data_IF_493379347694
#
_entry.id   IF_493379347694
#
_cell.length_a   1.000
_cell.length_b   1.000
_cell.length_c   1.000
_cell.angle_alpha   90.00
_cell.angle_beta   90.00
_cell.angle_gamma   90.00
#
_symmetry.space_group_name_H-M   'P 1'
#
loop_
_entity.id
_entity.type
_entity.pdbx_description
1 polymer ?
#
# COMPACT_ATOMS: atom_id res chain seq x y z
N UNK A 1 34.44 31.91 -41.20
CA UNK A 1 33.41 32.76 -40.31
C UNK A 1 34.87 32.62 -39.34
N UNK A 2 35.51 34.13 -39.08
CA UNK A 2 36.20 33.77 -37.93
C UNK A 2 35.85 34.19 -36.22
N UNK A 3 36.97 33.34 -35.91
CA UNK A 3 37.18 32.59 -34.23
C UNK A 3 37.73 34.12 -33.80
N UNK A 4 36.61 34.69 -32.81
CA UNK A 4 36.90 36.24 -32.32
C UNK A 4 37.43 35.94 -30.98
N UNK A 5 38.70 35.75 -30.55
CA UNK A 5 39.39 36.13 -29.43
C UNK A 5 39.10 36.90 -28.96
N UNK A 6 38.80 36.79 -28.02
CA UNK A 6 37.83 38.02 -26.73
C UNK A 6 39.24 37.73 -26.07
N UNK A 7 40.24 39.11 -26.35
CA UNK A 7 41.63 38.77 -25.61
C UNK A 7 41.35 40.08 -25.06
N UNK A 8 40.98 40.25 -23.73
CA UNK A 8 40.79 41.41 -22.02
C UNK A 8 42.29 41.71 -22.39
N UNK A 9 42.66 42.62 -22.96
CA UNK A 9 44.00 43.20 -22.97
C UNK A 9 43.62 44.36 -21.43
N UNK A 10 44.05 43.73 -20.21
CA UNK A 10 43.91 44.70 -19.16
C UNK A 10 45.25 45.33 -18.77
N UNK A 11 45.63 46.90 -19.18
CA UNK A 11 46.61 47.71 -19.19
C UNK A 11 46.72 47.50 -17.33
N UNK A 12 47.84 47.87 -17.17
CA UNK A 12 48.58 46.90 -15.65
C UNK A 12 48.37 47.93 -14.68
N UNK A 13 47.63 48.06 -13.71
CA UNK A 13 47.80 49.28 -12.13
C UNK A 13 47.21 48.79 -10.91
N UNK A 14 47.63 47.38 -10.60
CA UNK A 14 47.57 46.92 -8.89
C UNK A 14 47.96 45.55 -8.86
N UNK A 15 48.83 45.15 -8.05
CA UNK A 15 48.69 43.60 -8.02
C UNK A 15 47.70 42.90 -7.20
N UNK A 16 47.02 43.53 -6.63
CA UNK A 16 45.62 42.71 -6.08
C UNK A 16 44.52 42.75 -7.34
N UNK A 17 44.96 42.96 -8.09
CA UNK A 17 43.34 42.47 -9.61
C UNK A 17 43.57 41.64 -10.08
N UNK A 18 45.22 41.35 -10.14
CA UNK A 18 45.57 40.06 -10.85
C UNK A 18 45.44 38.26 -9.79
N UNK A 19 45.12 38.80 -8.23
CA UNK A 19 45.16 37.87 -7.51
C UNK A 19 43.92 37.80 -7.78
N UNK A 20 43.12 38.47 -7.61
CA UNK A 20 41.23 38.96 -7.72
C UNK A 20 40.63 37.75 -8.93
N UNK A 21 41.45 37.45 -10.08
CA UNK A 21 40.91 37.34 -11.13
C UNK A 21 41.29 35.50 -11.48
N UNK A 22 42.40 35.58 -10.69
CA UNK A 22 42.79 34.05 -10.58
C UNK A 22 42.11 33.20 -9.66
N UNK A 23 41.74 33.98 -8.51
CA UNK A 23 40.81 33.61 -7.43
C UNK A 23 39.36 33.34 -7.93
N UNK A 24 38.80 34.08 -8.44
CA UNK A 24 37.57 34.01 -9.51
C UNK A 24 37.25 32.59 -10.74
N UNK A 25 38.48 33.10 -11.31
CA UNK A 25 38.40 31.84 -12.15
C UNK A 25 38.69 30.38 -11.49
N UNK A 26 39.78 30.56 -10.36
CA UNK A 26 39.72 29.07 -9.90
C UNK A 26 38.62 28.62 -9.08
N UNK A 27 37.69 29.66 -8.52
CA UNK A 27 36.43 29.79 -7.71
C UNK A 27 35.00 28.77 -8.87
N UNK A 28 35.53 29.06 -9.85
CA UNK A 28 34.44 29.11 -10.31
C UNK A 28 34.73 27.11 -11.41
N UNK A 29 36.19 27.07 -11.91
CA UNK A 29 36.60 26.22 -12.07
C UNK A 29 36.08 24.96 -10.82
N UNK A 30 36.78 25.28 -9.65
CA UNK A 30 36.24 24.28 -8.60
C UNK A 30 34.65 24.48 -8.46
N UNK A 31 34.12 25.36 -8.68
CA UNK A 31 32.38 24.58 -8.20
C UNK A 31 31.76 24.28 -9.34
N UNK A 32 32.52 24.44 -10.87
CA UNK A 32 32.37 23.51 -11.97
C UNK A 32 32.38 21.65 -11.67
N UNK A 33 34.05 22.25 -11.11
CA UNK A 33 34.22 20.84 -11.15
C UNK A 33 33.55 19.84 -9.92
N UNK A 34 32.97 20.16 -9.26
CA UNK A 34 32.38 19.69 -8.05
C UNK A 34 30.90 19.14 -8.76
N UNK A 35 30.76 20.60 -9.71
CA UNK A 35 29.44 19.66 -10.26
C UNK A 35 29.25 18.49 -11.55
N UNK A 36 30.51 19.01 -11.92
CA UNK A 36 30.92 17.81 -13.29
C UNK A 36 31.32 16.46 -12.54
N UNK A 37 31.72 16.04 -11.21
CA UNK A 37 31.99 15.34 -10.41
C UNK A 37 30.41 14.23 -9.63
N UNK A 38 29.61 15.38 -9.49
CA UNK A 38 28.35 15.16 -9.51
C UNK A 38 28.14 14.39 -10.31
N UNK A 39 27.53 15.19 -11.44
CA UNK A 39 27.32 14.71 -12.49
C UNK A 39 27.96 13.82 -13.05
N UNK A 40 28.96 13.25 -12.98
CA UNK A 40 30.07 12.18 -13.42
C UNK A 40 29.62 11.15 -12.85
N UNK A 41 29.81 11.08 -11.41
CA UNK A 41 28.79 10.30 -10.23
C UNK A 41 27.46 9.55 -10.82
N UNK A 42 26.40 10.32 -10.89
CA UNK A 42 25.34 10.77 -11.25
C UNK A 42 25.24 9.81 -12.48
N UNK A 43 26.01 10.03 -14.00
CA UNK A 43 25.69 9.20 -14.65
C UNK A 43 26.34 8.12 -14.78
N UNK A 44 27.54 7.44 -13.79
CA UNK A 44 27.88 6.61 -13.80
C UNK A 44 27.08 5.17 -13.02
N UNK A 45 26.68 6.16 -12.04
CA UNK A 45 25.85 5.25 -10.52
C UNK A 45 24.26 5.22 -10.93
N UNK A 46 23.60 6.06 -11.89
CA UNK A 46 22.14 6.11 -11.25
C UNK A 46 21.51 5.17 -12.37
N UNK A 47 22.17 4.63 -13.77
CA UNK A 47 21.94 3.76 -14.15
C UNK A 47 21.95 1.94 -13.72
N UNK A 48 23.26 1.83 -12.73
CA UNK A 48 22.88 0.53 -11.88
C UNK A 48 22.00 0.50 -10.48
N UNK A 49 21.77 2.19 -10.15
CA UNK A 49 20.71 1.93 -9.20
C UNK A 49 19.28 1.88 -9.69
N UNK A 50 18.77 2.21 -10.67
CA UNK A 50 17.49 2.46 -11.36
C UNK A 50 17.68 0.67 -11.75
N UNK A 51 18.68 0.23 -12.24
CA UNK A 51 18.53 -1.65 -12.69
C UNK A 51 18.19 -2.23 -11.66
N UNK A 52 19.00 -2.09 -9.90
CA UNK A 52 18.68 -2.81 -8.94
C UNK A 52 17.26 -2.40 -8.44
N UNK A 53 16.65 -1.36 -8.82
CA UNK A 53 15.53 -0.75 -8.28
C UNK A 53 13.92 -1.60 -9.32
N UNK A 54 14.10 -1.28 -10.36
CA UNK A 54 13.61 -2.57 -11.29
C UNK A 54 13.50 -3.87 -11.21
N UNK A 55 15.34 -4.76 -11.03
CA UNK A 55 14.99 -5.91 -9.94
C UNK A 55 14.00 -6.15 -9.04
N UNK A 56 14.44 -5.29 -8.02
CA UNK A 56 13.38 -5.63 -6.86
C UNK A 56 11.66 -5.06 -7.21
N UNK A 57 11.78 -4.32 -8.13
CA UNK A 57 9.96 -4.27 -8.16
C UNK A 57 9.73 -5.34 -8.85
N UNK A 58 10.58 -5.81 -9.77
CA UNK A 58 10.17 -7.35 -10.83
C UNK A 58 9.69 -8.61 -9.50
N UNK A 59 10.80 -8.57 -8.61
CA UNK A 59 10.41 -9.99 -7.50
C UNK A 59 9.20 -9.21 -6.52
N UNK A 60 9.24 -7.98 -6.28
CA UNK A 60 7.91 -7.93 -5.72
C UNK A 60 6.44 -7.84 -6.32
N UNK A 61 6.08 -7.82 -7.78
CA UNK A 61 5.64 -8.10 -8.28
C UNK A 61 5.32 -9.54 -8.30
N UNK A 62 6.21 -10.37 -8.78
CA UNK A 62 6.35 -12.30 -8.44
C UNK A 62 5.74 -12.72 -7.59
N UNK A 63 6.18 -12.06 -6.39
CA UNK A 63 6.06 -12.86 -4.70
C UNK A 63 4.35 -12.26 -4.97
N UNK A 64 4.14 -11.07 -4.99
CA UNK A 64 2.44 -10.50 -4.76
C UNK A 64 1.78 -11.38 -5.51
N UNK A 65 2.04 -11.64 -7.38
CA UNK A 65 1.49 -12.62 -7.91
C UNK A 65 1.06 -14.00 -7.08
N UNK A 66 2.14 -14.48 -6.73
CA UNK A 66 2.05 -16.33 -6.06
C UNK A 66 1.70 -16.12 -5.01
N UNK A 67 1.68 -14.79 -4.00
CA UNK A 67 0.84 -14.86 -2.57
C UNK A 67 -0.19 -14.51 -2.89
N UNK A 68 -1.12 -14.04 -3.83
CA UNK A 68 -2.74 -14.13 -4.43
C UNK A 68 -3.22 -15.17 -4.73
N UNK A 69 -2.34 -15.63 -5.27
CA UNK A 69 -2.80 -17.22 -6.02
C UNK A 69 -2.59 -18.41 -4.96
N UNK A 70 -1.78 -18.67 -4.11
CA UNK A 70 -1.33 -19.10 -2.92
C UNK A 70 -1.91 -19.14 -1.94
N UNK A 71 -2.20 -18.18 -1.39
CA UNK A 71 -2.80 -17.85 -0.15
C UNK A 71 -3.74 -16.78 -0.36
N UNK A 72 -5.20 -16.48 -0.94
CA UNK A 72 -6.34 -15.76 -0.98
C UNK A 72 -6.69 -15.04 0.22
N UNK A 73 -6.63 -16.25 1.03
CA UNK A 73 -7.61 -15.79 2.66
C UNK A 73 -6.44 -15.23 3.92
N UNK A 74 -5.20 -14.40 3.09
CA UNK A 74 -4.49 -13.40 3.72
C UNK A 74 -4.35 -12.33 3.21
N UNK A 75 -5.07 -12.12 2.20
CA UNK A 75 -5.23 -10.80 1.78
C UNK A 75 -6.48 -10.57 1.45
N UNK A 76 -7.45 -11.08 1.71
CA UNK A 76 -9.00 -10.61 2.12
C UNK A 76 -9.17 -11.12 3.20
N UNK A 77 -9.71 -10.31 4.16
CA UNK A 77 -10.69 -11.06 5.78
C UNK A 77 -12.15 -11.35 4.91
N UNK A 78 -12.75 -11.94 5.62
CA UNK A 78 -14.45 -12.40 5.73
C UNK A 78 -14.96 -11.71 5.04
N UNK A 79 -15.73 -11.70 4.36
CA UNK A 79 -16.75 -10.98 3.55
C UNK A 79 -18.14 -11.11 4.74
N UNK A 80 -18.76 -10.08 4.95
CA UNK A 80 -20.26 -10.33 5.69
C UNK A 80 -21.35 -10.37 4.66
N UNK A 81 -22.32 -11.12 4.80
CA UNK A 81 -23.37 -11.21 4.09
C UNK A 81 -24.16 -9.68 4.95
N UNK A 82 -25.32 -9.61 4.30
CA UNK A 82 -26.25 -8.28 5.09
C UNK A 82 -26.79 -9.00 6.40
N UNK A 83 -26.39 -10.32 6.76
CA UNK A 83 -27.14 -10.12 8.17
C UNK A 83 -25.81 -9.50 8.91
N UNK A 84 -24.44 -10.29 8.86
CA UNK A 84 -22.83 -9.87 9.52
C UNK A 84 -23.33 -8.21 9.12
N UNK A 85 -23.03 -7.70 8.18
CA UNK A 85 -23.39 -6.25 8.03
C UNK A 85 -23.72 -5.56 9.35
N UNK A 86 -25.09 -6.21 9.68
CA UNK A 86 -26.04 -5.80 10.96
C UNK A 86 -25.40 -5.38 12.18
N UNK A 87 -24.78 -6.98 12.36
CA UNK A 87 -23.94 -7.21 13.33
C UNK A 87 -22.95 -6.19 13.85
N UNK A 88 -22.38 -5.84 12.44
CA UNK A 88 -21.32 -4.94 12.22
C UNK A 88 -21.62 -3.46 12.59
N UNK A 89 -22.64 -3.03 12.08
CA UNK A 89 -23.06 -1.73 12.65
C UNK A 89 -23.42 -1.85 13.59
N UNK A 90 -24.27 -3.00 14.81
CA UNK A 90 -24.41 -2.86 15.95
C UNK A 90 -23.52 -2.87 16.90
N UNK A 91 -21.84 -3.44 16.79
CA UNK A 91 -21.09 -3.29 17.15
C UNK A 91 -20.21 -2.01 16.77
N UNK A 92 -20.28 -1.34 15.68
CA UNK A 92 -19.92 0.26 15.72
C UNK A 92 -21.02 1.42 16.46
N UNK A 93 -21.73 1.25 16.17
CA UNK A 93 -22.88 1.97 17.60
C UNK A 93 -23.08 1.79 18.95
N UNK A 94 -22.19 0.11 19.65
CA UNK A 94 -21.43 0.54 20.92
C UNK A 94 -20.71 0.97 20.91
N UNK A 95 -19.56 1.02 19.75
CA UNK A 95 -17.68 1.34 20.19
C UNK A 95 -17.79 2.96 20.00
N UNK A 96 -18.77 3.40 19.24
CA UNK A 96 -19.48 4.95 19.17
C UNK A 96 -19.87 5.39 20.46
N UNK A 97 -20.33 4.50 20.89
CA UNK A 97 -21.41 4.82 22.30
C UNK A 97 -23.10 5.73 21.71
N UNK A 98 -23.42 4.70 20.16
CA UNK A 98 -24.31 5.82 20.11
C UNK A 98 -25.64 5.16 19.87
N UNK A 99 -25.59 4.19 20.84
CA UNK A 99 -26.85 3.37 21.09
C UNK A 99 -28.04 4.08 21.89
N UNK A 100 -29.24 3.43 21.62
CA UNK A 100 -30.44 4.25 22.58
C UNK A 100 -30.69 4.02 23.83
N UNK A 101 -29.77 3.11 24.69
CA UNK A 101 -29.68 3.22 26.13
C UNK A 101 -27.82 3.10 26.12
N UNK A 102 -27.84 3.56 27.51
CA UNK A 102 -26.20 3.61 27.93
C UNK A 102 -25.69 2.07 28.61
N UNK A 103 -24.92 1.40 27.81
CA UNK A 103 -24.25 0.31 27.62
C UNK A 103 -22.49 0.52 28.96
N UNK A 104 -22.97 -0.35 29.70
CA UNK A 104 -21.68 -0.10 30.51
C UNK A 104 -20.64 -1.04 30.09
N UNK A 105 -19.74 -0.47 30.29
CA UNK A 105 -18.48 -1.29 29.93
C UNK A 105 -18.07 -2.59 30.56
N UNK A 106 -18.82 -2.71 31.72
CA UNK A 106 -18.75 -3.97 32.33
C UNK A 106 -19.66 -5.04 31.63
N UNK A 107 -20.94 -4.48 30.90
CA UNK A 107 -21.91 -5.54 30.13
C UNK A 107 -20.90 -6.45 29.07
N UNK A 108 -20.55 -5.16 28.11
CA UNK A 108 -19.64 -5.23 26.68
C UNK A 108 -18.31 -5.04 26.80
N UNK A 109 -17.08 -5.50 26.97
CA UNK A 109 -15.56 -5.15 26.82
C UNK A 109 -15.75 -4.70 25.45
N UNK A 110 -15.69 -3.47 24.65
CA UNK A 110 -15.58 -3.58 23.58
C UNK A 110 -14.33 -2.21 23.51
N UNK A 111 -12.82 -2.23 23.93
CA UNK A 111 -12.60 -0.85 23.41
C UNK A 111 -12.08 -0.49 22.53
N UNK A 112 -11.63 0.89 22.29
CA UNK A 112 -11.35 1.47 21.04
C UNK A 112 -10.49 1.05 20.37
N UNK A 113 -9.82 0.04 20.61
CA UNK A 113 -8.49 -1.03 19.46
C UNK A 113 -9.54 -2.04 19.16
N UNK A 114 -10.35 -2.31 19.77
CA UNK A 114 -11.46 -3.75 19.42
C UNK A 114 -11.48 -3.25 17.97
N UNK A 115 -11.23 -4.63 16.90
CA UNK A 115 -12.06 -4.17 15.60
C UNK A 115 -13.29 -5.14 15.33
N UNK A 116 -14.17 -4.32 15.49
CA UNK A 116 -15.74 -5.06 15.18
C UNK A 116 -15.24 -6.16 13.94
N UNK A 117 -14.82 -5.78 13.12
CA UNK A 117 -14.52 -6.63 11.70
C UNK A 117 -13.95 -8.15 12.20
N UNK A 118 -13.56 -8.41 13.23
CA UNK A 118 -13.44 -9.52 14.02
C UNK A 118 -14.72 -10.93 14.39
N UNK A 119 -14.81 -11.51 13.69
CA UNK A 119 -16.06 -12.66 13.62
C UNK A 119 -15.86 -13.41 15.55
N UNK A 120 -14.88 -13.32 15.94
CA UNK A 120 -14.35 -13.95 17.32
C UNK A 120 -15.16 -12.57 18.39
N UNK A 121 -14.66 -11.18 18.02
CA UNK A 121 -15.38 -10.52 18.79
C UNK A 121 -16.83 -10.41 18.77
N UNK A 122 -17.08 -10.42 18.03
CA UNK A 122 -18.86 -10.53 17.46
C UNK A 122 -19.47 -11.22 17.95
N UNK A 123 -18.62 -12.57 18.06
CA UNK A 123 -19.29 -13.80 18.67
C UNK A 123 -19.08 -13.55 20.34
N UNK A 124 -18.08 -13.04 20.85
CA UNK A 124 -17.98 -13.34 22.24
C UNK A 124 -18.59 -12.40 22.92
N UNK A 125 -19.07 -10.94 22.13
CA UNK A 125 -20.08 -9.81 22.49
C UNK A 125 -21.25 -10.31 22.41
N UNK A 126 -21.84 -11.09 21.94
CA UNK A 126 -23.03 -11.70 21.52
C UNK A 126 -23.99 -10.88 20.54
N UNK A 127 -23.01 -10.25 19.88
CA UNK A 127 -23.66 -9.15 18.89
C UNK A 127 -24.21 -9.85 17.42
N UNK A 128 -24.07 -11.44 17.28
CA UNK A 128 -24.56 -11.97 15.81
C UNK A 128 -25.52 -12.08 16.48
N UNK A 129 -26.17 -11.86 17.52
CA UNK A 129 -27.84 -12.17 17.95
C UNK A 129 -28.79 -10.78 17.23
N UNK A 130 -27.81 -9.86 17.39
CA UNK A 130 -28.87 -8.49 16.81
C UNK A 130 -28.38 -8.14 15.07
N UNK A 131 -29.08 -9.04 14.47
CA UNK A 131 -29.15 -9.13 13.06
C UNK A 131 -30.62 -9.18 12.64
N UNK A 132 -30.85 -8.87 11.61
CA UNK A 132 -32.39 -8.76 10.97
C UNK A 132 -32.83 -10.16 10.73
N UNK A 133 -33.99 -10.31 11.07
CA UNK A 133 -34.76 -11.74 11.23
C UNK A 133 -35.47 -11.97 9.69
N UNK A 134 -35.46 -10.96 8.64
CA UNK A 134 -35.84 -10.98 7.71
C UNK A 134 -35.58 -10.35 6.52
N UNK A 135 -34.70 -9.85 5.27
CA UNK A 135 -34.38 -9.16 4.53
C UNK A 135 -34.58 -7.66 4.43
N UNK A 136 -36.14 -7.67 5.05
CA UNK A 136 -37.24 -6.07 4.67
C UNK A 136 -36.89 -5.63 6.05
N UNK A 137 -36.61 -6.07 6.96
CA UNK A 137 -36.69 -5.69 8.45
C UNK A 137 -35.37 -5.28 9.00
N UNK A 138 -35.13 -4.09 9.76
CA UNK A 138 -34.37 -3.42 10.32
C UNK A 138 -34.16 -3.80 12.21
N UNK A 139 -32.80 -4.99 12.82
CA UNK A 139 -32.49 -4.48 14.05
C UNK A 139 -31.11 -4.24 14.27
N UNK A 140 -31.26 -2.75 14.78
CA UNK A 140 -30.42 -1.72 15.39
C UNK A 140 -31.01 -1.40 17.16
N UNK A 141 -29.84 -1.64 17.70
CA UNK A 141 -29.68 -1.18 18.67
C UNK A 141 -29.86 0.38 19.31
N UNK A 142 -29.61 1.31 18.07
CA UNK A 142 -30.65 2.89 17.98
C UNK A 142 -31.94 2.75 19.00
N UNK A 143 -32.92 1.44 18.50
CA UNK A 143 -34.16 1.31 19.23
C UNK A 143 -33.66 1.29 20.57
N UNK A 144 -33.96 2.14 21.50
CA UNK A 144 -34.53 2.34 23.06
C UNK A 144 -34.99 1.15 23.52
N UNK A 145 -35.67 0.89 22.98
CA UNK A 145 -36.73 -0.79 23.68
C UNK A 145 -35.91 -1.58 23.65
N UNK A 146 -35.03 -1.68 21.92
CA UNK A 146 -34.03 -3.29 21.99
C UNK A 146 -32.69 -3.03 23.19
N UNK A 147 -32.75 -1.77 23.00
CA UNK A 147 -31.18 -1.57 23.53
C UNK A 147 -31.31 -2.13 25.19
N UNK A 148 -32.03 -1.53 25.81
CA UNK A 148 -32.52 -1.90 27.30
C UNK A 148 -33.00 -3.71 27.05
N UNK A 149 -33.31 -3.95 26.40
CA UNK A 149 -33.96 -5.54 26.15
C UNK A 149 -32.37 -6.26 26.55
N UNK A 150 -31.61 -5.43 24.92
CA UNK A 150 -30.56 -6.17 25.07
C UNK A 150 -29.43 -6.27 26.23
N UNK A 151 -29.47 -5.32 26.69
CA UNK A 151 -28.44 -5.36 27.94
C UNK A 151 -29.12 -6.25 29.49
N UNK A 152 -30.41 -6.05 29.28
CA UNK A 152 -30.93 -7.28 30.14
C UNK A 152 -30.68 -8.80 30.03
N UNK A 153 -31.00 -9.03 28.68
CA UNK A 153 -30.73 -10.23 27.97
C UNK A 153 -29.18 -10.55 28.30
N UNK A 154 -27.82 -9.76 28.50
CA UNK A 154 -27.03 -10.34 28.18
C UNK A 154 -26.46 -10.10 29.55
N UNK A 155 -27.08 -9.91 30.64
CA UNK A 155 -27.14 -10.25 32.12
C UNK A 155 -27.47 -11.13 32.62
N UNK A 156 -28.56 -11.31 32.41
CA UNK A 156 -29.86 -11.85 32.99
C UNK A 156 -29.55 -13.98 32.23
N UNK A 157 -29.54 -14.03 30.38
CA UNK A 157 -29.83 -15.03 30.00
C UNK A 157 -30.78 -15.68 29.48
N UNK A 158 -31.57 -15.59 30.56
CA UNK A 158 -33.01 -16.07 30.44
C UNK A 158 -34.30 -15.24 30.00
N UNK A 159 -34.11 -14.06 28.78
CA UNK A 159 -35.11 -13.57 28.47
C UNK A 159 -35.09 -14.10 26.92
N UNK A 160 -36.66 -14.32 27.05
CA UNK A 160 -37.30 -14.99 25.66
C UNK A 160 -37.20 -13.82 24.82
N UNK A 161 -36.37 -13.76 23.68
CA UNK A 161 -36.67 -12.88 21.94
C UNK A 161 -37.59 -13.07 21.01
N UNK A 162 -38.95 -13.31 22.31
CA UNK A 162 -40.54 -13.23 21.50
C UNK A 162 -40.94 -12.10 21.45
N UNK A 163 -40.12 -10.38 22.30
CA UNK A 163 -40.58 -9.15 22.38
C UNK A 163 -40.24 -8.64 21.12
N UNK A 164 -39.07 -9.27 20.35
CA UNK A 164 -38.82 -8.53 18.87
C UNK A 164 -38.73 -9.08 17.48
N UNK A 165 -39.68 -9.78 16.86
CA UNK A 165 -39.92 -10.29 15.83
C UNK A 165 -39.09 -9.93 14.68
N UNK A 166 -38.97 -8.88 14.95
CA UNK A 166 -38.12 -8.32 13.54
C UNK A 166 -36.09 -8.94 13.79
N UNK A 167 -35.81 -9.01 14.82
CA UNK A 167 -34.46 -9.74 15.11
C UNK A 167 -34.40 -10.65 15.70
N UNK A 168 -33.18 -11.27 14.55
CA UNK A 168 -33.15 -12.92 14.66
C UNK A 168 -32.88 -13.63 16.30
N UNK A 169 -32.59 -13.16 17.04
CA UNK A 169 -32.24 -13.67 18.49
C UNK A 169 -31.52 -14.86 18.43
N UNK A 170 -31.29 -15.17 19.85
CA UNK A 170 -30.71 -16.06 20.37
C UNK A 170 -31.41 -17.52 19.51
N UNK A 171 -31.37 -17.40 18.38
CA UNK A 171 -31.26 -19.19 17.76
C UNK A 171 -30.08 -19.46 17.76
N UNK A 172 -30.07 -20.83 17.98
CA UNK A 172 -29.05 -22.07 18.33
C UNK A 172 -28.20 -22.56 17.25
N UNK A 173 -29.01 -22.20 15.92
CA UNK A 173 -28.69 -22.66 14.84
C UNK A 173 -27.44 -22.10 13.87
N UNK A 174 -27.40 -20.45 14.03
CA UNK A 174 -26.73 -19.87 13.32
C UNK A 174 -25.36 -19.88 13.29
N UNK A 175 -25.01 -20.58 12.27
CA UNK A 175 -23.53 -21.17 11.98
C UNK A 175 -22.62 -19.76 11.25
N UNK A 176 -21.31 -20.05 11.17
CA UNK A 176 -20.29 -18.60 10.99
C UNK A 176 -20.90 -18.61 9.45
N UNK A 177 -21.24 -19.57 8.67
CA UNK A 177 -21.29 -19.35 7.05
C UNK A 177 -22.83 -18.77 7.06
N UNK A 178 -23.78 -18.78 7.81
CA UNK A 178 -25.12 -17.64 7.89
C UNK A 178 -24.35 -16.27 7.57
N UNK A 179 -23.45 -15.63 8.64
CA UNK A 179 -23.01 -14.37 8.19
C UNK A 179 -22.10 -14.10 7.50
N UNK A 180 -21.66 -14.88 6.67
CA UNK A 180 -20.20 -14.86 5.29
C UNK A 180 -21.08 -14.76 4.43
N UNK A 181 -20.88 -13.94 3.59
CA UNK A 181 -21.07 -14.51 2.28
C UNK A 181 -20.33 -15.58 1.35
N UNK A 182 -21.09 -16.54 0.72
CA UNK A 182 -20.81 -17.64 0.15
C UNK A 182 -19.03 -18.14 -0.16
N UNK A 183 -18.24 -18.61 0.63
CA UNK A 183 -17.06 -18.73 0.25
C UNK A 183 -16.39 -19.01 -0.91
N UNK A 184 -17.42 -19.31 -2.21
CA UNK A 184 -16.94 -19.60 -3.59
C UNK A 184 -16.83 -18.16 -4.26
N UNK A 185 -17.57 -17.31 -3.77
CA UNK A 185 -17.68 -15.63 -4.06
C UNK A 185 -16.46 -14.85 -3.55
N UNK A 186 -15.15 -14.35 -4.53
CA UNK A 186 -14.09 -13.89 -4.49
C UNK A 186 -14.87 -12.21 -3.70
N UNK A 187 -13.48 -11.70 -2.95
CA UNK A 187 -14.16 -10.60 -2.33
C UNK A 187 -13.77 -9.42 -3.89
N UNK A 188 -15.15 -8.09 -3.58
CA UNK A 188 -14.39 -7.47 -4.57
C UNK A 188 -13.54 -6.72 -4.33
N UNK A 189 -12.40 -6.61 -3.06
CA UNK A 189 -10.84 -6.37 -2.36
C UNK A 189 -10.49 -7.15 -3.51
N UNK A 190 -10.44 -8.50 -3.43
CA UNK A 190 -9.34 -9.23 -3.91
C UNK A 190 -9.57 -9.19 -5.43
N UNK A 191 -10.40 -8.88 -6.23
CA UNK A 191 -10.61 -8.47 -7.78
C UNK A 191 -10.11 -7.27 -8.34
N UNK A 192 -10.44 -6.35 -7.28
CA UNK A 192 -9.76 -5.12 -7.57
C UNK A 192 -8.13 -5.16 -7.42
N UNK A 193 -7.70 -5.74 -5.96
CA UNK A 193 -6.05 -5.76 -6.21
C UNK A 193 -5.21 -6.78 -7.19
N UNK A 194 -6.32 -8.45 -7.61
CA UNK A 194 -5.44 -8.95 -8.74
C UNK A 194 -5.54 -7.89 -10.15
N UNK A 195 -6.77 -7.43 -10.27
CA UNK A 195 -6.60 -6.26 -11.05
C UNK A 195 -5.55 -5.25 -11.31
N UNK A 196 -5.08 -4.34 -10.26
CA UNK A 196 -4.23 -3.69 -9.85
C UNK A 196 -2.45 -4.28 -10.45
N UNK A 197 -2.98 -5.66 -9.81
CA UNK A 197 -1.26 -6.33 -9.77
C UNK A 197 -1.11 -6.91 -11.64
N UNK A 198 -2.56 -6.85 -11.83
CA UNK A 198 -2.47 -7.31 -13.45
C UNK A 198 -1.70 -5.96 -14.09
N UNK A 199 -2.42 -4.92 -13.66
CA UNK A 199 -1.79 -4.09 -14.63
C UNK A 199 -0.58 -3.40 -14.75
N UNK A 200 -0.10 -3.03 -13.21
CA UNK A 200 1.27 -3.23 -13.13
C UNK A 200 2.11 -3.84 -13.48
N UNK A 201 1.67 -5.82 -13.70
CA UNK A 201 2.70 -6.67 -14.50
C UNK A 201 3.02 -6.02 -16.06
N UNK A 202 1.39 -5.67 -16.74
CA UNK A 202 1.70 -5.75 -18.19
C UNK A 202 2.31 -4.41 -18.36
N UNK A 203 1.87 -3.09 -17.52
CA UNK A 203 3.03 -2.22 -17.58
C UNK A 203 3.99 -2.49 -17.30
N UNK A 204 4.56 -3.15 -16.86
CA UNK A 204 6.20 -3.40 -16.37
C UNK A 204 6.64 -4.58 -17.70
N UNK A 205 5.75 -5.13 -18.20
CA UNK A 205 6.29 -5.59 -19.46
C UNK A 205 6.45 -4.88 -20.80
N UNK A 206 5.38 -4.08 -20.75
CA UNK A 206 6.10 -2.96 -21.64
C UNK A 206 7.10 -2.28 -22.10
N UNK A 207 7.04 -1.48 -20.54
CA UNK A 207 8.15 -1.18 -19.98
C UNK A 207 9.64 -1.74 -20.47
N UNK A 208 9.41 -3.17 -20.02
CA UNK A 208 10.39 -3.73 -20.19
C UNK A 208 10.75 -4.20 -21.70
N UNK A 209 9.77 -4.57 -22.55
CA UNK A 209 10.01 -4.25 -24.12
C UNK A 209 10.54 -3.05 -24.51
N UNK A 210 10.00 -2.07 -24.20
CA UNK A 210 10.53 -0.73 -24.63
C UNK A 210 11.99 -0.71 -24.32
N UNK A 211 12.31 -0.64 -23.60
CA UNK A 211 13.94 -0.64 -22.83
C UNK A 211 15.00 -1.36 -24.04
N UNK A 212 14.59 -2.91 -23.63
CA UNK A 212 15.41 -3.38 -25.20
C UNK A 212 15.47 -3.16 -26.36
N UNK A 213 14.19 -2.70 -27.30
CA UNK A 213 14.43 -1.46 -28.18
C UNK A 213 15.31 -0.64 -28.21
N UNK A 214 14.97 0.10 -27.19
CA UNK A 214 16.12 1.57 -27.09
C UNK A 214 17.51 0.93 -26.84
N UNK A 215 17.92 -0.13 -25.84
CA UNK A 215 18.81 -0.72 -25.64
C UNK A 215 19.08 -1.10 -27.37
N UNK A 216 19.17 -1.69 -27.90
CA UNK A 216 19.66 -2.84 -28.99
C UNK A 216 19.61 -1.20 -30.50
N UNK A 217 18.59 -0.07 -30.23
CA UNK A 217 18.80 0.19 -31.43
C UNK A 217 19.67 2.16 -30.95
N UNK A 218 20.26 2.32 -29.90
CA UNK A 218 20.97 3.06 -28.75
C UNK A 218 22.37 2.96 -29.33
N UNK A 219 23.43 3.88 -30.34
CA UNK A 219 25.00 3.19 -29.93
C UNK A 219 25.29 3.50 -28.67
N UNK A 220 26.13 2.81 -28.07
CA UNK A 220 26.29 3.25 -26.57
C UNK A 220 27.62 3.48 -27.08
N UNK A 221 28.38 5.36 -26.81
CA UNK A 221 29.51 5.45 -26.78
C UNK A 221 30.60 5.05 -26.27
N UNK A 222 31.76 4.60 -27.11
CA UNK A 222 32.91 3.61 -26.74
C UNK A 222 33.55 4.40 -25.27
N UNK A 223 33.12 5.49 -24.55
CA UNK A 223 33.77 6.14 -23.71
C UNK A 223 33.27 5.91 -22.62
N UNK A 224 32.27 5.26 -22.62
CA UNK A 224 32.01 4.39 -20.84
C UNK A 224 32.30 2.84 -21.17
N UNK A 225 33.01 1.73 -22.09
CA UNK A 225 33.60 0.47 -22.01
C UNK A 225 34.41 0.64 -20.83
N UNK A 226 33.69 -0.44 -19.20
CA UNK A 226 34.10 -0.95 -18.57
C UNK A 226 34.52 -1.83 -18.23
N UNK A 227 35.59 -2.27 -17.69
CA UNK A 227 36.52 -3.58 -18.13
C UNK A 227 35.70 -4.49 -17.37
N UNK A 228 35.36 -5.76 -17.80
CA UNK A 228 34.55 -6.83 -17.41
C UNK A 228 34.68 -7.24 -16.65
N UNK A 229 36.23 -8.12 -16.62
CA UNK A 229 36.73 -9.29 -16.18
C UNK A 229 36.96 -8.62 -14.43
N UNK A 230 37.24 -7.15 -14.32
CA UNK A 230 37.46 -7.34 -12.89
C UNK A 230 36.13 -6.82 -11.73
N UNK A 231 34.96 -6.81 -12.31
CA UNK A 231 33.89 -6.98 -11.88
C UNK A 231 33.02 -7.56 -10.91
N UNK A 232 32.91 -7.71 -10.00
CA UNK A 232 32.17 -8.74 -8.74
C UNK A 232 31.04 -9.62 -9.92
N UNK A 233 30.59 -10.70 -9.71
CA UNK A 233 29.32 -11.59 -9.89
C UNK A 233 27.88 -10.56 -9.87
N UNK A 234 28.24 -9.93 -8.62
CA UNK A 234 26.73 -8.97 -8.21
C UNK A 234 26.55 -7.83 -9.10
N UNK A 235 27.75 -7.43 -9.42
CA UNK A 235 27.43 -6.02 -10.47
C UNK A 235 27.74 -6.78 -12.19
N UNK A 236 27.98 -8.01 -12.30
CA UNK A 236 27.44 -8.56 -13.72
C UNK A 236 26.45 -8.68 -13.29
N UNK A 237 25.39 -9.32 -12.39
CA UNK A 237 24.20 -9.18 -12.68
C UNK A 237 23.42 -8.25 -13.10
N UNK A 238 23.52 -7.37 -12.27
CA UNK A 238 22.65 -5.76 -11.99
C UNK A 238 22.97 -5.38 -13.60
N UNK A 239 24.21 -5.42 -13.88
CA UNK A 239 24.13 -5.03 -15.75
C UNK A 239 23.53 -5.37 -16.65
N UNK A 240 22.20 -6.52 -16.74
CA UNK A 240 21.73 -7.16 -17.74
C UNK A 240 20.49 -6.40 -17.59
N UNK A 241 20.19 -5.41 -16.80
CA UNK A 241 18.88 -4.04 -16.48
C UNK A 241 19.90 -2.65 -16.86
N UNK A 242 21.02 -2.69 -17.24
CA UNK A 242 21.44 -1.13 -17.18
C UNK A 242 21.71 -1.07 -18.78
N UNK A 243 21.43 0.08 -19.21
CA UNK A 243 21.67 0.94 -20.36
C UNK A 243 23.15 1.28 -20.96
N UNK A 244 24.10 0.81 -19.98
CA UNK A 244 25.96 1.77 -20.25
C UNK A 244 26.34 0.19 -20.27
N UNK A 245 27.02 0.03 -21.22
CA UNK A 245 27.82 -0.91 -22.13
C UNK A 245 29.68 -1.09 -21.12
#
# INVERSE_FOLDING_TARGET
MNHSVIIIVAHQKSPHYKEAICLYLYFEFFTLGIYYTIVGFLIKYMSWILSLLYICWIFFLIISILTIFFNPSLWCGLTYNIYGMDALHNCFLVQSKNTGCEISKDIIKLTKNDHCNDFNILKVQSLLFLVRSSPNESCSLKDKKLCDFFVDFIKNKQTTWESFPQCSGNTLELTEEYFLEQPDKKSNIYLFSLSIIFFWFITTLVLFTLFIVIKINTPVDSSFIMNEDRLNFFFKFTRLLDTWR
#
